data_IF_846773514948
#
_entry.id   IF_846773514948
#
_cell.length_a   1.000
_cell.length_b   1.000
_cell.length_c   1.000
_cell.angle_alpha   90.00
_cell.angle_beta   90.00
_cell.angle_gamma   90.00
#
_symmetry.space_group_name_H-M   'P 1'
#
loop_
_entity.id
_entity.type
_entity.pdbx_description
1 polymer ?
#
# COMPACT_ATOMS: atom_id res chain seq x y z
N UNK A 1 21.47 -21.23 36.23
CA UNK A 1 19.95 -21.22 35.81
C UNK A 1 19.83 -20.42 34.94
N UNK A 2 19.37 -20.42 33.94
CA UNK A 2 18.64 -18.89 33.07
C UNK A 2 17.36 -18.84 33.75
N UNK A 3 16.92 -18.11 35.12
CA UNK A 3 15.65 -18.00 35.34
C UNK A 3 15.21 -16.46 33.67
N UNK A 4 14.98 -17.48 33.00
CA UNK A 4 14.01 -16.43 32.03
C UNK A 4 12.63 -15.52 32.85
N UNK A 5 12.70 -14.23 33.22
CA UNK A 5 11.86 -14.28 33.84
C UNK A 5 10.69 -14.10 32.96
N UNK A 6 9.50 -14.88 33.89
CA UNK A 6 8.12 -14.88 32.50
C UNK A 6 7.45 -14.26 32.27
N UNK A 7 7.48 -13.01 33.04
CA UNK A 7 7.05 -11.50 32.55
C UNK A 7 7.56 -11.03 31.29
N UNK A 8 9.04 -11.13 31.29
CA UNK A 8 10.33 -10.99 30.24
C UNK A 8 9.93 -11.82 28.66
N UNK A 9 9.39 -13.40 29.23
CA UNK A 9 8.62 -14.02 27.67
C UNK A 9 7.48 -13.46 27.83
N UNK A 10 6.47 -13.31 28.20
CA UNK A 10 5.26 -12.90 27.83
C UNK A 10 4.88 -11.66 27.35
N UNK A 11 6.01 -11.20 27.73
CA UNK A 11 6.04 -9.20 26.39
C UNK A 11 6.70 -9.41 25.29
N UNK A 12 7.90 -10.49 25.37
CA UNK A 12 8.10 -10.57 24.07
C UNK A 12 7.17 -11.50 23.13
N UNK A 13 6.27 -12.49 23.82
CA UNK A 13 5.60 -12.94 22.78
C UNK A 13 4.17 -12.49 22.48
N UNK A 14 3.82 -10.99 23.39
CA UNK A 14 2.51 -10.47 22.84
C UNK A 14 3.15 -8.81 21.86
N UNK A 15 4.54 -8.94 21.97
CA UNK A 15 5.16 -7.77 20.69
C UNK A 15 5.05 -8.48 19.56
N UNK A 16 5.49 -9.68 19.47
CA UNK A 16 5.59 -10.27 18.09
C UNK A 16 4.74 -10.69 17.99
N UNK A 17 3.54 -10.71 18.79
CA UNK A 17 2.36 -11.39 18.07
C UNK A 17 1.83 -9.93 17.65
N UNK A 18 1.51 -8.63 18.11
CA UNK A 18 1.18 -7.75 17.40
C UNK A 18 1.80 -7.03 15.79
N UNK A 19 3.00 -7.26 15.95
CA UNK A 19 4.26 -7.13 14.70
C UNK A 19 3.61 -8.42 13.35
N UNK A 20 3.24 -9.54 13.99
CA UNK A 20 2.72 -10.85 13.17
C UNK A 20 1.15 -10.32 12.47
N UNK A 21 0.30 -9.64 13.25
CA UNK A 21 -0.73 -9.61 13.27
C UNK A 21 -1.23 -8.34 11.87
N UNK A 22 0.09 -7.33 12.26
CA UNK A 22 -0.05 -5.93 11.31
C UNK A 22 0.30 -6.55 9.52
N UNK A 23 1.15 -7.66 9.64
CA UNK A 23 1.50 -8.40 8.20
C UNK A 23 0.75 -8.90 7.66
N UNK A 24 -0.04 -10.01 8.18
CA UNK A 24 -1.46 -10.83 8.26
C UNK A 24 -2.72 -10.17 7.71
N UNK A 25 -2.85 -8.40 8.48
CA UNK A 25 -3.97 -8.28 8.06
C UNK A 25 -3.81 -7.41 6.37
N UNK A 26 -2.82 -6.29 5.82
CA UNK A 26 -2.63 -6.53 4.16
C UNK A 26 -2.85 -7.22 3.60
N UNK A 27 -2.23 -8.77 3.59
CA UNK A 27 -2.55 -9.96 3.16
C UNK A 27 -3.77 -10.27 2.85
N UNK A 28 -4.18 -10.55 3.90
CA UNK A 28 -5.60 -10.94 3.81
C UNK A 28 -6.48 -9.79 3.46
N UNK A 29 -6.60 -8.65 3.58
CA UNK A 29 -7.19 -7.46 2.33
C UNK A 29 -6.52 -8.03 1.37
N UNK A 30 -5.67 -8.01 0.98
CA UNK A 30 -5.18 -8.37 -0.60
C UNK A 30 -5.85 -9.36 -0.93
N UNK A 31 -5.83 -10.51 -0.52
CA UNK A 31 -6.70 -11.93 -0.70
C UNK A 31 -8.02 -11.69 -0.61
N UNK A 32 -8.76 -11.38 -0.19
CA UNK A 32 -9.96 -11.13 0.09
C UNK A 32 -10.64 -10.28 -0.85
N UNK A 33 -10.08 -9.13 -1.13
CA UNK A 33 -10.79 -8.16 -2.21
C UNK A 33 -10.20 -8.56 -3.75
N UNK A 34 -9.48 -9.67 -4.01
CA UNK A 34 -8.81 -10.14 -5.05
C UNK A 34 -7.84 -9.00 -5.71
N UNK A 35 -7.47 -8.44 -4.81
CA UNK A 35 -6.81 -6.91 -5.14
C UNK A 35 -5.37 -7.06 -6.54
N UNK A 36 -4.70 -8.27 -6.68
CA UNK A 36 -3.63 -8.62 -7.79
C UNK A 36 -4.20 -8.53 -9.31
N UNK A 37 -5.61 -8.63 -9.16
CA UNK A 37 -5.93 -9.00 -10.56
C UNK A 37 -6.88 -7.67 -11.13
N UNK A 38 -6.93 -6.95 -10.43
CA UNK A 38 -7.79 -5.41 -10.55
C UNK A 38 -7.21 -4.46 -11.60
N UNK A 39 -5.84 -4.63 -11.50
CA UNK A 39 -4.73 -3.63 -12.45
C UNK A 39 -3.92 -4.16 -13.41
N UNK A 40 -3.69 -4.00 -14.61
CA UNK A 40 -2.79 -4.40 -15.28
C UNK A 40 -1.41 -3.97 -15.02
N UNK A 41 -0.66 -5.11 -15.25
CA UNK A 41 0.89 -4.84 -15.23
C UNK A 41 1.98 -3.39 -15.81
N UNK A 42 1.42 -3.29 -16.88
CA UNK A 42 2.06 -1.87 -16.85
C UNK A 42 1.30 -0.62 -15.72
N UNK A 43 0.10 -0.15 -15.83
CA UNK A 43 -0.58 0.49 -14.81
C UNK A 43 0.36 -0.04 -13.13
N UNK A 44 0.28 -1.12 -12.91
CA UNK A 44 0.80 -1.46 -11.96
C UNK A 44 2.75 -0.88 -11.48
N UNK A 45 3.25 -0.80 -12.78
CA UNK A 45 4.60 -0.38 -12.99
C UNK A 45 4.57 0.81 -12.65
N UNK A 46 3.57 1.71 -13.23
CA UNK A 46 3.49 3.28 -13.17
C UNK A 46 2.91 3.85 -12.33
N UNK A 47 1.81 3.28 -11.08
CA UNK A 47 1.54 3.47 -9.79
C UNK A 47 2.16 3.45 -8.70
N UNK A 48 3.05 2.06 -9.05
CA UNK A 48 4.74 1.98 -8.28
C UNK A 48 5.53 3.22 -8.48
N UNK A 49 5.92 3.40 -9.85
CA UNK A 49 7.32 4.33 -9.90
C UNK A 49 6.14 5.76 -9.78
N UNK A 50 5.38 6.48 -9.43
CA UNK A 50 4.60 7.05 -8.75
C UNK A 50 5.02 7.63 -7.84
N UNK A 51 4.59 6.30 -7.02
CA UNK A 51 4.68 6.23 -5.63
C UNK A 51 5.67 6.27 -4.46
N UNK A 52 6.66 5.44 -5.26
CA UNK A 52 7.85 4.57 -4.31
C UNK A 52 9.29 5.64 -5.45
N UNK A 53 9.29 5.84 -6.68
CA UNK A 53 10.09 6.90 -7.26
C UNK A 53 9.95 8.08 -7.70
N UNK A 54 8.68 8.78 -7.05
CA UNK A 54 8.53 10.35 -7.09
C UNK A 54 7.92 10.41 -8.77
N UNK A 55 6.65 10.28 -9.15
CA UNK A 55 6.22 10.27 -11.00
C UNK A 55 4.90 10.97 -10.72
N UNK A 56 4.78 10.63 -12.62
CA UNK A 56 3.55 10.70 -12.07
C UNK A 56 2.41 9.95 -13.14
N UNK A 57 1.13 9.76 -12.28
CA UNK A 57 0.47 8.61 -13.14
C UNK A 57 -0.83 9.10 -14.33
N UNK A 58 -0.84 8.35 -15.53
CA UNK A 58 -1.70 8.62 -16.87
C UNK A 58 -3.06 8.38 -16.39
N UNK A 59 -3.88 9.24 -17.29
CA UNK A 59 -5.30 9.39 -17.00
C UNK A 59 -5.80 7.31 -17.26
N UNK A 60 -5.11 6.63 -18.52
CA UNK A 60 -5.30 5.40 -18.42
C UNK A 60 -5.43 4.40 -17.33
N UNK A 61 -4.26 4.42 -16.65
CA UNK A 61 -3.79 3.69 -15.48
C UNK A 61 -4.77 4.45 -14.19
N UNK A 62 -5.27 5.89 -14.24
CA UNK A 62 -6.25 5.87 -13.13
C UNK A 62 -7.62 5.64 -13.39
N UNK A 63 -7.69 5.20 -14.02
CA UNK A 63 -8.93 4.36 -14.35
C UNK A 63 -9.13 3.12 -14.11
N UNK A 64 -7.40 1.96 -14.16
CA UNK A 64 -7.55 1.07 -13.45
C UNK A 64 -7.50 1.20 -11.93
N UNK A 65 -6.87 1.71 -11.63
CA UNK A 65 -6.37 2.52 -10.25
C UNK A 65 -7.82 2.78 -9.02
N UNK A 66 -8.91 3.03 -10.34
CA UNK A 66 -10.04 3.18 -9.67
C UNK A 66 -11.01 2.04 -9.37
N UNK A 67 -10.47 0.93 -10.34
CA UNK A 67 -11.14 -0.39 -10.62
C UNK A 67 -10.69 -1.27 -9.48
N UNK A 68 -9.52 -1.22 -9.12
CA UNK A 68 -8.67 -1.52 -8.12
C UNK A 68 -9.37 -1.23 -6.64
N UNK A 69 -9.26 -0.07 -6.37
CA UNK A 69 -10.27 0.45 -5.54
C UNK A 69 -9.31 1.16 -4.21
N UNK A 70 -9.65 2.13 -3.41
CA UNK A 70 -8.65 2.43 -2.49
C UNK A 70 -8.17 1.55 -1.07
N UNK A 71 -9.58 0.71 -0.83
CA UNK A 71 -8.91 -0.45 0.04
C UNK A 71 -7.93 -1.05 -0.43
N UNK A 72 -7.64 -1.42 -1.78
CA UNK A 72 -6.69 -2.19 -2.19
C UNK A 72 -5.36 -1.36 -2.51
N UNK A 73 -5.39 -0.54 -3.29
CA UNK A 73 -4.56 0.82 -2.98
C UNK A 73 -3.49 0.97 -1.89
N UNK A 74 -4.50 0.59 -0.46
CA UNK A 74 -3.32 1.13 0.60
C UNK A 74 -2.94 -0.28 1.34
N UNK A 75 -4.10 -1.18 0.83
CA UNK A 75 -3.32 -2.31 1.23
C UNK A 75 -2.13 -2.91 0.52
N UNK A 76 -1.89 -2.53 -0.53
CA UNK A 76 -0.92 -3.24 -1.55
C UNK A 76 0.28 -2.12 -1.32
N UNK A 77 0.19 -0.99 -1.54
CA UNK A 77 1.70 -0.03 -0.56
C UNK A 77 2.30 -0.17 0.94
N UNK A 78 1.31 -0.63 1.87
CA UNK A 78 1.05 -1.11 2.76
C UNK A 78 2.19 -2.50 3.27
N UNK A 79 1.37 -3.09 2.31
CA UNK A 79 1.83 -4.66 2.26
C UNK A 79 3.46 -4.66 1.15
N UNK A 80 3.56 -3.58 0.77
CA UNK A 80 5.22 -3.18 -0.17
C UNK A 80 6.11 -3.11 1.31
N UNK A 81 5.81 -1.93 1.69
CA UNK A 81 6.88 -0.69 3.14
C UNK A 81 7.14 -1.92 3.91
N UNK A 82 6.42 -3.06 3.96
CA UNK A 82 6.80 -4.26 5.26
C UNK A 82 7.95 -5.06 4.16
N UNK A 83 8.17 -5.27 3.02
CA UNK A 83 9.10 -6.10 2.47
C UNK A 83 10.29 -4.82 2.92
N UNK A 84 11.56 -5.92 3.80
CA UNK A 84 13.00 -5.38 4.11
C UNK A 84 14.04 -4.15 2.77
N UNK A 85 13.31 -4.44 1.41
CA UNK A 85 14.23 -4.25 0.95
C UNK A 85 13.85 -2.48 0.63
N UNK A 86 12.18 -1.79 1.54
CA UNK A 86 12.08 -0.51 1.47
C UNK A 86 12.54 0.10 3.21
N UNK A 87 13.38 -0.59 3.51
CA UNK A 87 13.43 -0.44 5.11
C UNK A 87 14.30 1.07 5.18
N UNK A 88 14.72 1.63 3.85
CA UNK A 88 15.79 2.94 4.20
C UNK A 88 15.17 4.34 3.20
N UNK A 89 13.94 3.89 3.08
CA UNK A 89 12.67 4.89 2.90
C UNK A 89 11.44 5.43 4.12
N UNK A 90 11.30 6.58 4.24
CA UNK A 90 10.50 7.32 4.87
C UNK A 90 9.14 6.62 4.95
N UNK A 91 8.06 5.67 5.65
CA UNK A 91 6.94 5.09 5.15
C UNK A 91 6.30 6.05 5.29
N UNK A 92 6.20 7.18 5.93
CA UNK A 92 5.39 8.78 6.11
C UNK A 92 5.73 9.33 4.98
N UNK A 93 6.67 9.33 3.79
CA UNK A 93 6.86 10.11 2.79
C UNK A 93 6.20 8.85 1.77
N UNK A 94 6.41 7.95 1.53
CA UNK A 94 5.56 6.83 0.42
C UNK A 94 4.28 7.13 0.78
N UNK A 95 3.72 6.99 2.21
CA UNK A 95 2.27 7.39 2.38
C UNK A 95 1.63 8.57 1.80
N UNK A 96 2.46 9.81 2.17
CA UNK A 96 1.78 10.75 1.76
C UNK A 96 1.83 11.06 -0.36
N UNK A 97 2.86 10.13 -0.33
CA UNK A 97 3.25 10.31 -2.28
C UNK A 97 1.74 9.27 -2.82
N UNK A 98 1.86 8.19 -1.90
CA UNK A 98 0.33 7.50 -2.15
C UNK A 98 -0.99 8.13 -2.35
N UNK A 99 -0.92 8.79 -1.13
CA UNK A 99 -2.30 9.25 -1.18
C UNK A 99 -2.34 10.24 -2.43
N UNK A 100 -0.94 11.28 -2.61
CA UNK A 100 -1.51 12.22 -3.72
C UNK A 100 -1.25 11.46 -4.94
N UNK A 101 -0.72 10.54 -5.60
CA UNK A 101 -1.13 9.60 -6.54
C UNK A 101 -2.79 9.30 -6.85
N UNK A 102 -3.43 8.79 -5.62
CA UNK A 102 -4.82 8.57 -5.63
C UNK A 102 -5.46 9.96 -5.76
N UNK A 103 -5.07 10.84 -5.07
CA UNK A 103 -5.84 12.41 -5.48
C UNK A 103 -5.47 12.87 -6.55
N UNK A 104 -4.55 13.12 -7.32
CA UNK A 104 -4.04 13.19 -8.51
C UNK A 104 -5.36 12.39 -9.59
N UNK A 105 -5.46 11.21 -9.38
CA UNK A 105 -6.37 10.20 -10.17
C UNK A 105 -7.83 10.56 -10.17
N UNK A 106 -8.22 11.48 -8.46
CA UNK A 106 -9.44 12.15 -8.10
C UNK A 106 -9.93 12.95 -9.04
N UNK A 107 -9.02 13.98 -9.23
CA UNK A 107 -9.07 15.42 -9.51
C UNK A 107 -9.46 15.22 -11.33
N UNK A 108 -9.34 13.87 -12.21
CA UNK A 108 -9.16 14.05 -13.56
C UNK A 108 -10.82 13.40 -13.75
N UNK A 109 -11.28 13.25 -12.44
CA UNK A 109 -12.77 12.64 -12.87
C UNK A 109 -13.71 13.89 -12.28
N UNK A 110 -13.05 14.44 -11.66
CA UNK A 110 -14.05 16.23 -11.12
C UNK A 110 -13.78 16.88 -12.51
N UNK A 111 -13.07 16.91 -13.68
CA UNK A 111 -12.73 17.82 -14.14
C UNK A 111 -13.84 17.96 -15.19
N UNK A 112 -14.28 19.02 -15.48
CA UNK A 112 -15.35 18.95 -16.66
C UNK A 112 -15.24 18.37 -17.76
N UNK A 113 -15.33 17.24 -18.28
CA UNK A 113 -15.45 17.27 -19.83
C UNK A 113 -15.42 18.53 -20.42
N UNK A 114 -14.08 18.47 -21.36
CA UNK A 114 -14.19 19.73 -22.33
C UNK A 114 -15.69 19.04 -23.26
N UNK A 115 -16.82 20.33 -23.44
CA UNK A 115 -17.49 20.43 -24.13
C UNK A 115 -17.36 20.21 -25.67
N UNK A 116 -17.66 19.24 -26.25
CA UNK A 116 -17.61 19.17 -27.41
C UNK A 116 -18.09 19.96 -28.53
#
# INVERSE_FOLDING_TARGET
MASLNVYSVLVVLFLTCEAVMATKENDQIIKENNCETKMGFPCVLEAFTSIFETGSISNKCCGELFVLGKVCHSALVKRTLENPLFKYVSPATIIAQSIQTWNNCLALIDSPSPSA
#
